data_IF_517078183810
#
_entry.id   IF_517078183810
#
_cell.length_a   1.000
_cell.length_b   1.000
_cell.length_c   1.000
_cell.angle_alpha   90.00
_cell.angle_beta   90.00
_cell.angle_gamma   90.00
#
_symmetry.space_group_name_H-M   'P 1'
#
loop_
_entity.id
_entity.type
_entity.pdbx_description
1 polymer ?
#
# COMPACT_ATOMS: atom_id res chain seq x y z
N UNK A 1 -20.73 12.03 -15.37
CA UNK A 1 -20.96 12.06 -13.30
C UNK A 1 -19.03 12.81 -13.28
N UNK A 2 -19.12 13.69 -12.08
CA UNK A 2 -18.33 14.23 -11.66
C UNK A 2 -16.97 13.16 -11.18
N UNK A 3 -15.73 13.15 -11.72
CA UNK A 3 -14.87 12.29 -11.44
C UNK A 3 -14.31 12.80 -9.75
N UNK A 4 -13.54 11.28 -9.70
CA UNK A 4 -13.26 11.64 -7.75
C UNK A 4 -11.59 11.11 -8.40
N UNK A 5 -10.80 11.62 -7.59
CA UNK A 5 -9.10 11.07 -7.98
C UNK A 5 -8.91 11.17 -6.66
N UNK A 6 -7.94 9.37 -6.65
CA UNK A 6 -7.53 8.97 -5.87
C UNK A 6 -5.96 8.85 -6.07
N UNK A 7 -5.24 9.79 -5.25
CA UNK A 7 -3.63 9.37 -5.56
C UNK A 7 -3.42 8.68 -4.11
N UNK A 8 -2.50 8.06 -4.64
CA UNK A 8 -1.94 6.85 -3.52
C UNK A 8 -0.04 7.19 -3.72
N UNK A 9 0.20 7.60 -2.14
CA UNK A 9 1.85 7.01 -1.76
C UNK A 9 2.19 5.96 -2.22
N UNK A 10 3.14 5.57 -2.69
CA UNK A 10 3.77 3.93 -2.91
C UNK A 10 4.54 3.71 -1.81
N UNK A 11 5.91 4.27 -1.09
CA UNK A 11 6.52 3.84 -0.19
C UNK A 11 5.27 3.11 1.02
N UNK A 12 5.77 2.65 1.95
CA UNK A 12 4.82 2.19 3.47
C UNK A 12 3.29 2.31 2.97
N UNK A 13 2.75 2.19 2.12
CA UNK A 13 1.49 2.54 1.54
C UNK A 13 1.20 1.30 0.61
N UNK A 14 1.40 1.36 -0.31
CA UNK A 14 1.58 0.18 -1.45
C UNK A 14 2.40 -1.34 -0.65
N UNK A 15 3.67 -0.91 -0.80
CA UNK A 15 4.63 -1.68 -0.80
C UNK A 15 5.87 -1.06 0.40
N UNK A 16 6.62 -2.52 0.49
CA UNK A 16 7.67 -1.43 1.56
C UNK A 16 8.82 -2.80 0.57
N UNK A 17 10.08 -1.59 0.75
CA UNK A 17 11.34 -2.58 0.95
C UNK A 17 11.63 -3.28 1.07
N UNK A 18 12.39 -4.86 0.84
CA UNK A 18 12.47 -5.77 0.89
C UNK A 18 13.96 -5.43 1.43
N UNK A 19 14.18 -5.21 3.35
CA UNK A 19 15.52 -5.45 3.53
C UNK A 19 15.88 -6.29 4.62
N UNK A 20 14.88 -7.50 4.39
CA UNK A 20 14.97 -8.25 5.67
C UNK A 20 15.04 -9.89 5.23
N UNK A 21 15.29 -10.98 4.91
CA UNK A 21 15.48 -12.49 4.27
C UNK A 21 14.54 -13.28 4.35
N UNK A 22 14.32 -13.31 6.06
CA UNK A 22 13.44 -14.25 6.68
C UNK A 22 11.99 -13.59 6.44
N UNK A 23 11.38 -12.76 5.71
CA UNK A 23 10.08 -12.08 6.28
C UNK A 23 9.16 -12.49 5.05
N UNK A 24 10.03 -12.96 3.38
CA UNK A 24 9.65 -13.33 2.31
C UNK A 24 8.42 -13.92 2.18
N UNK A 25 8.21 -14.92 2.86
CA UNK A 25 7.13 -15.70 3.48
C UNK A 25 5.71 -15.40 3.67
N UNK A 26 5.57 -14.08 4.63
CA UNK A 26 4.00 -13.55 4.84
C UNK A 26 3.65 -12.81 3.17
N UNK A 27 4.89 -12.21 2.96
CA UNK A 27 3.90 -11.64 1.34
C UNK A 27 3.77 -12.41 0.52
N UNK A 28 4.74 -13.38 0.52
CA UNK A 28 4.93 -14.28 -0.67
C UNK A 28 3.08 -15.19 -0.55
N UNK A 29 2.96 -15.62 1.26
CA UNK A 29 1.93 -16.32 1.07
C UNK A 29 0.44 -15.18 1.16
N UNK A 30 0.18 -14.10 1.36
CA UNK A 30 -0.77 -13.25 1.73
C UNK A 30 -0.22 -11.85 0.82
N UNK A 31 0.37 -11.74 0.17
CA UNK A 31 0.81 -10.46 -0.95
C UNK A 31 1.70 -10.79 -2.19
N UNK A 32 2.42 -10.10 -2.30
CA UNK A 32 3.17 -10.51 -3.34
C UNK A 32 4.61 -9.60 -3.38
N UNK A 33 5.26 -10.01 -4.14
CA UNK A 33 7.18 -9.94 -4.03
C UNK A 33 7.02 -9.01 -5.21
N UNK A 34 7.71 -7.97 -6.20
CA UNK A 34 8.22 -7.62 -6.47
C UNK A 34 9.69 -6.89 -6.93
N UNK A 35 10.10 -7.40 -7.78
CA UNK A 35 12.03 -6.83 -8.10
C UNK A 35 11.55 -5.44 -9.47
N UNK A 36 12.27 -4.81 -8.75
CA UNK A 36 12.44 -3.53 -9.47
C UNK A 36 14.07 -2.86 -9.19
N UNK A 37 14.75 -2.81 -10.59
CA UNK A 37 16.14 -2.02 -10.27
C UNK A 37 17.19 -2.62 -8.99
N UNK A 38 16.98 -4.29 -9.68
CA UNK A 38 18.10 -5.06 -8.14
C UNK A 38 17.55 -4.65 -6.70
N UNK A 39 16.20 -4.17 -7.20
CA UNK A 39 15.86 -4.40 -5.58
C UNK A 39 14.54 -5.25 -5.42
N UNK A 40 13.89 -5.91 -3.97
CA UNK A 40 12.99 -6.47 -4.05
C UNK A 40 11.94 -5.46 -2.94
N UNK A 41 10.67 -5.73 -3.52
CA UNK A 41 9.59 -5.22 -3.31
C UNK A 41 8.77 -6.00 -2.31
N UNK A 42 8.32 -5.89 -1.18
CA UNK A 42 7.27 -6.37 -0.54
C UNK A 42 5.89 -5.57 -1.06
N UNK A 43 4.78 -6.19 -1.80
CA UNK A 43 3.52 -5.65 -1.83
C UNK A 43 2.31 -6.11 -0.86
N UNK A 44 1.94 -5.04 -0.23
CA UNK A 44 1.24 -5.58 1.31
C UNK A 44 -0.25 -6.34 1.04
N UNK A 45 -0.63 -7.10 2.02
CA UNK A 45 -2.00 -8.02 1.42
C UNK A 45 -3.27 -7.03 1.38
N UNK A 46 -3.66 -7.41 0.79
CA UNK A 46 -5.31 -6.90 0.32
C UNK A 46 -4.65 -6.03 -1.24
N UNK A 47 -3.58 -5.20 -0.85
CA UNK A 47 -3.12 -4.45 -2.41
C UNK A 47 -3.45 -4.40 -4.09
N UNK A 48 -3.40 -5.42 -3.97
CA UNK A 48 -3.79 -6.42 -5.49
C UNK A 48 -5.56 -5.91 -5.58
N UNK A 49 -6.12 -6.99 -4.59
CA UNK A 49 -7.51 -6.40 -4.57
C UNK A 49 -8.41 -5.43 -4.63
N UNK A 50 -7.10 -4.18 -3.53
CA UNK A 50 -7.87 -3.00 -3.82
C UNK A 50 -7.34 -2.29 -4.95
N UNK A 51 -6.73 -2.49 -5.68
CA UNK A 51 -6.28 -1.37 -6.80
C UNK A 51 -7.34 -2.31 -7.94
N UNK A 52 -7.59 -3.27 -8.25
CA UNK A 52 -8.80 -3.72 -8.83
C UNK A 52 -9.83 -3.51 -8.64
N UNK A 53 -10.12 -2.96 -7.11
CA UNK A 53 -11.51 -2.29 -6.83
C UNK A 53 -11.42 -1.10 -7.55
N UNK A 54 -10.54 -0.28 -6.97
CA UNK A 54 -10.52 1.09 -7.60
C UNK A 54 -10.80 1.32 -8.84
N UNK A 55 -10.46 0.47 -10.10
CA UNK A 55 -10.28 0.48 -11.28
C UNK A 55 -11.41 -0.12 -11.59
N UNK A 56 -12.57 -0.34 -10.79
CA UNK A 56 -13.25 -1.31 -11.21
C UNK A 56 -14.44 0.14 -10.87
N UNK A 57 -14.39 0.88 -10.68
CA UNK A 57 -15.82 2.50 -10.96
C UNK A 57 -15.31 3.05 -11.61
N UNK A 58 -16.34 3.14 -12.62
CA UNK A 58 -16.07 4.27 -13.84
C UNK A 58 -15.87 5.61 -13.54
N UNK A 59 -16.14 5.99 -12.66
CA UNK A 59 -16.05 7.38 -12.05
C UNK A 59 -14.49 8.00 -11.34
N UNK A 60 -13.84 6.83 -10.84
CA UNK A 60 -12.48 6.69 -10.15
C UNK A 60 -11.42 6.93 -10.85
N UNK A 61 -10.46 8.06 -10.80
CA UNK A 61 -9.17 7.74 -11.21
C UNK A 61 -8.09 7.51 -10.28
N UNK A 62 -7.51 6.75 -10.71
CA UNK A 62 -5.71 6.55 -9.99
C UNK A 62 -4.47 7.30 -10.43
N UNK A 63 -3.77 7.87 -9.60
CA UNK A 63 -2.88 8.24 -9.75
C UNK A 63 -1.81 7.85 -8.41
N UNK A 64 -0.23 7.87 -9.00
CA UNK A 64 0.39 7.67 -7.90
C UNK A 64 1.40 8.90 -7.67
N UNK A 65 1.62 9.15 -6.16
CA UNK A 65 2.84 9.89 -6.14
C UNK A 65 3.72 9.83 -4.87
N UNK A 66 4.88 9.45 -5.16
CA UNK A 66 5.78 9.12 -4.24
C UNK A 66 7.50 9.83 -4.30
N UNK A 67 7.70 9.64 -2.83
CA UNK A 67 9.15 10.57 -2.57
C UNK A 67 10.34 9.63 -3.15
N UNK A 68 9.91 8.72 -3.53
CA UNK A 68 10.98 8.13 -4.68
C UNK A 68 11.34 8.56 -5.90
N UNK A 69 12.32 7.59 -6.48
CA UNK A 69 13.17 8.04 -7.86
C UNK A 69 11.84 7.93 -9.05
N UNK A 70 11.77 8.84 -9.79
CA UNK A 70 10.64 8.44 -11.19
C UNK A 70 11.23 7.34 -12.11
N UNK A 71 12.40 7.01 -12.14
CA UNK A 71 12.82 5.49 -12.47
C UNK A 71 12.03 4.17 -11.98
N UNK A 72 11.96 4.29 -10.72
CA UNK A 72 11.71 3.16 -10.00
C UNK A 72 10.30 3.01 -9.24
N UNK A 73 9.54 4.20 -9.75
CA UNK A 73 7.71 4.32 -9.04
C UNK A 73 7.56 4.03 -10.05
N UNK A 74 7.88 4.26 -11.50
CA UNK A 74 6.80 4.18 -12.82
C UNK A 74 7.17 2.45 -13.18
N UNK A 75 8.77 1.67 -12.67
CA UNK A 75 9.01 0.62 -13.13
C UNK A 75 8.03 -0.48 -12.43
N UNK A 76 7.89 0.29 -11.02
CA UNK A 76 7.17 -0.54 -9.47
C UNK A 76 5.76 -0.44 -10.13
N UNK A 77 5.03 0.58 -10.01
CA UNK A 77 3.48 0.64 -11.01
C UNK A 77 3.14 -0.11 -11.96
N UNK A 78 3.97 0.27 -13.25
CA UNK A 78 3.87 -0.75 -14.08
C UNK A 78 3.72 -2.45 -13.46
N UNK A 79 4.48 -2.98 -13.21
CA UNK A 79 4.42 -3.98 -12.49
C UNK A 79 3.20 -4.72 -11.33
N UNK A 80 3.27 -3.49 -10.81
CA UNK A 80 2.22 -3.73 -9.93
C UNK A 80 0.64 -3.84 -10.19
N UNK A 81 0.57 -2.85 -11.59
CA UNK A 81 -0.71 -2.71 -12.18
C UNK A 81 -0.97 -3.54 -13.28
N UNK A 82 -0.07 -4.48 -13.64
CA UNK A 82 0.14 -5.67 -14.55
C UNK A 82 -0.40 -6.75 -13.87
N UNK A 83 0.33 -7.02 -12.51
CA UNK A 83 -0.52 -8.09 -11.31
C UNK A 83 -1.50 -7.97 -10.94
N UNK A 84 -1.92 -6.54 -10.88
CA UNK A 84 -3.49 -6.32 -10.61
C UNK A 84 -4.71 -6.76 -11.79
N UNK A 85 -4.42 -5.84 -12.92
CA UNK A 85 -5.15 -5.52 -13.80
C UNK A 85 -5.26 -6.72 -15.20
N UNK A 86 -3.68 -7.27 -15.21
CA UNK A 86 -3.36 -7.86 -16.25
C UNK A 86 -2.71 -7.01 -17.12
N UNK A 87 -1.84 -7.43 -18.16
CA UNK A 87 -1.24 -6.87 -19.57
C UNK A 87 -2.38 -6.12 -20.15
N UNK A 88 -3.47 -6.46 -20.34
CA UNK A 88 -4.43 -5.82 -21.39
C UNK A 88 -5.54 -4.85 -20.56
N UNK A 89 -5.25 -5.02 -19.06
CA UNK A 89 -6.00 -3.64 -18.31
C UNK A 89 -4.80 -2.59 -17.88
N UNK A 90 -3.67 -2.63 -17.74
CA UNK A 90 -2.66 -1.86 -18.05
C UNK A 90 -2.55 -1.29 -19.64
N UNK A 91 -2.64 -1.70 -20.56
CA UNK A 91 -2.52 -0.83 -21.36
C UNK A 91 -3.54 -0.47 -22.39
N UNK A 92 -5.12 0.01 -21.62
CA UNK A 92 -6.05 0.46 -21.32
C UNK A 92 -5.64 1.52 -20.26
N UNK A 93 -5.46 1.42 -19.43
CA UNK A 93 -5.71 2.99 -18.81
C UNK A 93 -3.96 3.15 -18.66
N UNK A 94 -2.50 2.94 -19.05
CA UNK A 94 -1.21 3.20 -19.30
C UNK A 94 -1.61 4.61 -20.23
N UNK A 95 -2.02 5.66 -20.87
CA UNK A 95 -2.14 6.29 -21.87
C UNK A 95 -2.10 7.85 -20.95
N UNK A 96 -3.30 7.31 -19.57
CA UNK A 96 -3.85 8.18 -18.99
C UNK A 96 -3.78 8.34 -17.53
N UNK A 97 -2.66 6.93 -17.18
CA UNK A 97 -1.70 6.57 -15.96
C UNK A 97 -0.70 7.72 -15.70
N UNK A 98 -0.75 8.52 -14.52
CA UNK A 98 0.21 9.66 -13.92
C UNK A 98 0.67 9.05 -12.65
N UNK A 99 2.02 9.05 -12.88
CA UNK A 99 2.97 8.42 -11.66
C UNK A 99 3.96 9.75 -11.44
N UNK A 100 3.70 10.50 -9.88
CA UNK A 100 4.72 11.81 -10.11
C UNK A 100 5.79 10.54 -8.82
N UNK A 101 6.83 11.63 -8.76
CA UNK A 101 8.39 10.78 -8.03
C UNK A 101 8.88 11.80 -7.10
N UNK A 102 9.87 11.83 -6.12
CA UNK A 102 10.38 13.16 -5.46
C UNK A 102 10.66 14.83 -6.21
N UNK A 103 10.91 14.36 -7.05
CA UNK A 103 11.62 15.40 -8.35
C UNK A 103 10.24 16.29 -8.87
N UNK A 104 8.77 16.01 -8.46
CA UNK A 104 7.61 16.11 -8.64
C UNK A 104 7.50 17.02 -7.74
N UNK A 105 7.98 17.20 -6.39
CA UNK A 105 7.52 17.94 -5.39
C UNK A 105 7.58 19.20 -5.20
N UNK A 106 6.94 20.37 -4.61
CA UNK A 106 6.98 21.53 -4.76
C UNK A 106 7.80 22.15 -3.06
N UNK A 107 8.62 23.16 -3.22
CA UNK A 107 9.65 23.36 -2.14
C UNK A 107 8.84 24.67 -1.50
N UNK A 108 8.94 24.21 -0.38
CA UNK A 108 8.02 25.24 0.50
C UNK A 108 8.67 26.18 1.60
N UNK A 109 9.87 25.29 1.87
CA UNK A 109 10.95 25.99 2.40
C UNK A 109 12.22 25.37 1.71
N UNK A 110 13.72 26.09 2.16
CA UNK A 110 14.46 26.00 2.35
C UNK A 110 14.71 24.84 2.18
N UNK A 111 14.20 23.86 2.95
CA UNK A 111 14.43 22.11 3.78
C UNK A 111 13.65 21.98 2.99
N UNK A 112 11.97 21.96 3.27
CA UNK A 112 10.78 21.17 2.96
C UNK A 112 10.00 20.85 1.73
N UNK A 113 10.27 19.62 1.12
CA UNK A 113 10.03 19.63 -0.03
C UNK A 113 7.86 18.86 0.37
N UNK A 114 7.16 19.03 -0.25
CA UNK A 114 5.45 18.72 0.03
C UNK A 114 5.49 17.99 -1.36
N UNK A 115 4.40 17.27 -1.44
CA UNK A 115 3.47 16.38 -2.41
C UNK A 115 2.26 17.54 -2.81
N UNK A 116 2.20 18.10 -3.86
CA UNK A 116 0.71 19.58 -4.40
C UNK A 116 0.27 18.70 -5.16
N UNK A 117 -1.31 18.14 -4.82
CA UNK A 117 -1.76 17.46 -5.51
C UNK A 117 -2.45 17.97 -6.78
N UNK A 118 -2.05 19.63 -7.12
CA UNK A 118 -2.32 20.68 -8.44
C UNK A 118 -1.68 19.78 -9.66
N UNK A 119 -0.31 19.38 -9.16
CA UNK A 119 0.52 18.61 -10.29
C UNK A 119 -0.12 17.22 -10.70
N UNK A 120 -1.26 16.73 -10.14
CA UNK A 120 -1.84 15.27 -10.80
C UNK A 120 -3.39 16.09 -11.25
N UNK A 121 -3.73 16.52 -10.61
CA UNK A 121 -5.58 17.36 -10.50
C UNK A 121 -5.52 18.56 -10.79
N UNK A 122 -6.49 19.15 -11.32
CA UNK A 122 -6.68 20.54 -11.70
C UNK A 122 -7.55 21.29 -10.83
N UNK A 123 -7.18 22.28 -10.64
CA UNK A 123 -7.82 23.13 -8.97
C UNK A 123 -9.24 22.72 -8.96
N UNK A 124 -10.44 22.75 -10.12
CA UNK A 124 -11.35 22.36 -10.04
C UNK A 124 -12.06 21.01 -9.28
N UNK A 125 -10.82 19.99 -9.62
CA UNK A 125 -11.05 18.54 -9.18
C UNK A 125 -10.62 18.47 -8.12
N UNK A 126 -10.10 19.18 -7.11
CA UNK A 126 -9.21 19.09 -5.76
C UNK A 126 -10.17 18.86 -4.50
N UNK A 127 -11.37 19.38 -4.78
CA UNK A 127 -12.82 19.39 -3.92
C UNK A 127 -12.84 17.39 -3.89
N UNK A 128 -12.91 16.73 -4.78
CA UNK A 128 -12.82 15.32 -4.89
C UNK A 128 -11.74 14.80 -5.30
N UNK A 129 -10.86 15.20 -4.82
CA UNK A 129 -9.39 14.40 -4.55
C UNK A 129 -9.07 13.97 -3.21
N UNK A 130 -8.95 12.59 -3.22
CA UNK A 130 -8.15 11.93 -1.80
C UNK A 130 -6.32 11.66 -1.97
N UNK A 131 -6.25 11.81 -1.45
CA UNK A 131 -4.68 11.87 -1.11
C UNK A 131 -4.07 10.82 0.24
N UNK A 132 -3.73 9.27 -0.30
CA UNK A 132 -3.58 8.72 0.52
C UNK A 132 -1.96 8.50 0.55
N UNK A 133 -1.29 8.72 2.08
CA UNK A 133 0.45 8.60 2.44
C UNK A 133 0.36 8.18 4.06
N UNK A 134 1.53 7.66 4.31
CA UNK A 134 1.68 7.38 5.61
C UNK A 134 2.73 8.25 6.05
N UNK A 135 3.01 9.42 5.66
CA UNK A 135 3.69 11.03 6.39
C UNK A 135 2.87 11.87 5.84
N UNK A 136 2.81 13.09 6.64
CA UNK A 136 2.45 14.24 6.68
C UNK A 136 3.35 15.22 5.62
N UNK A 137 3.01 14.82 4.26
CA UNK A 137 4.27 15.59 3.16
C UNK A 137 3.47 16.02 2.43
N UNK A 138 2.35 16.87 2.53
CA UNK A 138 1.58 17.46 1.48
C UNK A 138 1.27 18.52 1.58
N UNK A 139 1.07 19.44 0.50
CA UNK A 139 1.06 21.10 0.33
C UNK A 139 0.15 21.49 1.95
N UNK A 140 0.42 22.46 3.07
CA UNK A 140 -1.12 22.69 4.01
C UNK A 140 -2.00 22.83 3.91
N UNK A 141 -2.81 23.48 2.63
CA UNK A 141 -3.81 24.50 2.04
C UNK A 141 -4.57 22.85 1.35
N UNK A 142 -4.15 21.86 1.59
CA UNK A 142 -4.76 20.85 1.17
C UNK A 142 -4.49 19.50 2.15
N UNK A 143 -4.39 19.95 3.32
CA UNK A 143 -4.57 19.22 4.10
C UNK A 143 -5.97 18.36 4.63
N UNK A 144 -7.23 18.83 4.06
CA UNK A 144 -8.28 18.18 3.92
C UNK A 144 -8.48 17.77 2.88
N UNK A 145 -7.60 17.31 2.36
CA UNK A 145 -7.75 15.97 1.07
C UNK A 145 -7.20 14.98 1.58
N UNK A 146 -6.18 14.81 2.86
CA UNK A 146 -5.93 13.96 3.61
C UNK A 146 -6.32 13.13 4.16
N UNK A 147 -6.08 11.37 3.87
CA UNK A 147 -6.61 10.15 3.99
C UNK A 147 -4.73 9.60 4.78
N UNK A 148 -4.40 9.55 5.94
CA UNK A 148 -3.47 8.78 6.80
C UNK A 148 -3.37 6.97 6.55
N UNK A 149 -2.42 6.65 5.54
CA UNK A 149 -2.16 5.47 5.54
C UNK A 149 -1.11 5.25 6.90
N UNK A 150 -2.48 4.00 7.34
CA UNK A 150 -1.52 4.13 9.01
C UNK A 150 -0.76 2.55 8.86
N UNK A 151 -0.09 2.80 10.32
CA UNK A 151 0.85 1.56 11.20
C UNK A 151 -0.17 1.18 12.30
N UNK A 152 -0.61 -0.07 11.87
CA UNK A 152 -2.33 -0.98 13.17
C UNK A 152 -1.30 -1.07 14.05
N UNK A 153 -1.54 -0.44 15.53
CA UNK A 153 -1.01 -0.46 16.72
C UNK A 153 -1.55 -2.12 16.98
N UNK A 154 -0.60 -2.93 17.60
CA UNK A 154 -0.75 -4.64 18.20
C UNK A 154 -2.03 -4.29 19.21
N UNK A 155 -2.57 -3.40 19.67
CA UNK A 155 -3.48 -3.36 20.82
C UNK A 155 -4.76 -3.76 20.04
N UNK A 156 -4.86 -3.05 18.47
CA UNK A 156 -6.28 -3.22 18.32
C UNK A 156 -6.84 -4.82 17.75
N UNK A 157 -5.71 -5.83 17.98
CA UNK A 157 -5.94 -7.15 17.60
C UNK A 157 -5.51 -8.41 18.44
N UNK A 158 -4.37 -7.94 19.39
CA UNK A 158 -3.83 -8.65 20.46
C UNK A 158 -3.94 -7.81 21.59
N UNK A 159 -4.04 -7.93 22.85
CA UNK A 159 -4.22 -7.20 24.17
C UNK A 159 -2.54 -7.43 24.86
N UNK A 160 -1.92 -8.11 24.41
CA UNK A 160 -0.55 -8.51 24.99
C UNK A 160 0.59 -8.78 24.04
N UNK A 161 0.31 -7.75 23.07
CA UNK A 161 2.28 -7.13 22.14
C UNK A 161 2.66 -6.26 22.98
N UNK A 162 3.81 -6.59 23.57
CA UNK A 162 4.69 -5.69 24.70
C UNK A 162 5.47 -5.02 23.60
N UNK A 163 5.52 -3.51 23.76
CA UNK A 163 6.43 -3.16 22.76
C UNK A 163 7.72 -3.40 21.84
N UNK A 164 8.37 -4.31 22.40
CA UNK A 164 9.40 -4.96 21.93
C UNK A 164 9.64 -5.45 20.68
N UNK A 165 8.88 -5.67 19.83
CA UNK A 165 8.99 -6.42 18.29
C UNK A 165 9.52 -4.70 17.55
N UNK A 166 10.74 -5.49 17.25
CA UNK A 166 11.50 -4.26 16.84
C UNK A 166 11.18 -4.21 14.40
N UNK A 167 10.31 -5.10 14.76
CA UNK A 167 9.76 -5.40 13.04
C UNK A 167 8.24 -4.59 13.41
N UNK A 168 8.26 -3.18 12.82
CA UNK A 168 7.22 -2.21 12.49
C UNK A 168 6.43 -2.71 11.63
N UNK A 169 6.67 -3.85 10.80
CA UNK A 169 6.26 -4.13 8.87
C UNK A 169 5.13 -4.40 9.43
N UNK A 170 4.87 -5.49 10.25
CA UNK A 170 3.50 -6.40 10.78
C UNK A 170 2.21 -5.43 10.82
N UNK A 171 2.87 -3.91 11.94
CA UNK A 171 1.76 -3.12 12.16
C UNK A 171 1.06 -2.86 10.11
N UNK A 172 1.48 -2.69 9.76
CA UNK A 172 1.54 -2.39 8.09
C UNK A 172 0.28 -3.33 7.06
N UNK A 173 0.70 -4.83 7.52
CA UNK A 173 0.07 -5.65 6.38
C UNK A 173 -1.65 -5.21 6.44
N UNK A 174 -2.18 -5.11 7.62
CA UNK A 174 -4.12 -4.84 7.77
C UNK A 174 -4.26 -3.66 6.96
N UNK A 175 -3.25 -3.34 6.58
CA UNK A 175 -3.42 -1.19 6.43
C UNK A 175 -4.20 -1.30 5.04
N UNK A 176 -4.34 -2.28 3.49
CA UNK A 176 -5.14 -2.14 2.99
C UNK A 176 -6.49 -2.32 3.31
N UNK A 177 -6.80 -3.02 4.24
CA UNK A 177 -8.43 -3.33 5.03
C UNK A 177 -8.65 -2.01 5.28
N UNK A 178 -7.68 -1.30 6.06
CA UNK A 178 -8.40 0.20 6.23
C UNK A 178 -8.63 0.93 5.19
N UNK A 179 -8.03 1.30 4.44
CA UNK A 179 -7.73 1.89 3.27
C UNK A 179 -8.58 1.72 2.44
N UNK A 180 -9.27 -0.07 1.92
CA UNK A 180 -10.05 -0.22 1.35
C UNK A 180 -11.80 -0.01 2.17
N UNK A 181 -11.52 0.01 3.28
CA UNK A 181 -13.46 0.60 4.05
C UNK A 181 -13.39 1.89 4.06
N UNK A 182 -12.38 2.93 4.35
CA UNK A 182 -12.69 4.35 4.19
C UNK A 182 -12.28 4.62 2.66
N UNK A 183 -11.52 4.00 2.01
CA UNK A 183 -11.93 5.04 0.71
C UNK A 183 -13.25 4.49 -0.38
N UNK A 184 -13.90 3.18 0.04
CA UNK A 184 -14.93 3.06 -0.37
C UNK A 184 -16.36 3.35 0.27
N UNK A 185 -16.09 3.59 1.66
CA UNK A 185 -16.98 4.82 2.42
C UNK A 185 -17.08 6.43 1.43
N UNK A 186 -15.38 6.85 1.01
CA UNK A 186 -15.81 8.24 1.01
C UNK A 186 -16.22 8.36 -0.75
N UNK A 187 -15.82 7.22 -1.84
CA UNK A 187 -16.18 7.02 -2.84
C UNK A 187 -18.00 7.03 -2.82
N UNK A 188 -18.44 5.98 -2.25
CA UNK A 188 -19.90 6.20 -2.27
C UNK A 188 -20.50 7.68 -1.50
N UNK A 189 -19.50 8.37 -0.87
CA UNK A 189 -20.18 9.84 -0.22
C UNK A 189 -20.24 10.60 -1.39
N UNK A 190 -19.47 10.45 -1.85
CA UNK A 190 -18.54 11.61 -3.06
C UNK A 190 -19.54 10.97 -4.39
N UNK A 191 -20.10 9.69 -4.67
CA UNK A 191 -20.45 9.57 -6.14
C UNK A 191 -21.91 9.66 -5.59
N UNK A 192 -22.74 10.31 -4.29
CA UNK A 192 -23.98 10.12 -3.97
C UNK A 192 -24.60 11.31 -4.66
N UNK A 193 -23.81 12.49 -4.71
CA UNK A 193 -24.17 13.83 -4.79
C UNK A 193 -22.53 14.82 -5.43
N UNK A 194 -22.62 15.71 -6.64
CA UNK A 194 -21.43 16.04 -7.29
C UNK A 194 -20.79 17.22 -6.73
N UNK A 195 -22.00 17.73 -5.88
CA UNK A 195 -21.79 19.00 -4.53
C UNK A 195 -20.85 18.55 -3.15
N UNK A 196 -20.84 17.03 -3.09
CA UNK A 196 -20.19 16.74 -2.01
C UNK A 196 -18.66 16.61 -2.34
N UNK A 197 -17.81 17.01 -1.42
CA UNK A 197 -16.23 16.97 -1.54
C UNK A 197 -16.06 16.28 -0.16
N UNK A 198 -14.77 15.80 -0.07
CA UNK A 198 -13.63 14.69 0.72
C UNK A 198 -13.76 15.76 1.57
N UNK A 199 -13.60 17.20 2.13
CA UNK A 199 -13.77 17.97 3.02
C UNK A 199 -14.88 17.64 3.82
N UNK A 200 -16.04 17.49 3.42
CA UNK A 200 -16.89 17.22 4.04
C UNK A 200 -17.18 15.70 4.71
N UNK A 201 -16.31 15.09 4.30
CA UNK A 201 -16.38 13.53 4.77
C UNK A 201 -15.29 13.24 5.94
N UNK A 202 -14.37 14.00 4.92
CA UNK A 202 -12.51 12.80 5.30
C UNK A 202 -12.21 13.91 6.53
N UNK A 203 -12.37 15.80 6.12
CA UNK A 203 -11.85 15.93 7.34
C UNK A 203 -12.08 15.80 9.02
N UNK A 204 -13.81 15.72 9.22
CA UNK A 204 -14.49 15.63 10.44
C UNK A 204 -13.75 14.30 11.07
N UNK A 205 -13.17 13.33 10.11
CA UNK A 205 -12.83 12.14 10.47
C UNK A 205 -11.80 12.21 11.42
N UNK A 206 -10.79 12.63 10.28
CA UNK A 206 -9.28 12.55 10.67
C UNK A 206 -8.63 14.01 11.73
N UNK A 207 -9.58 14.57 11.74
CA UNK A 207 -9.21 15.95 12.48
C UNK A 207 -10.17 16.56 13.43
N UNK A 208 -9.69 17.13 14.70
CA UNK A 208 -10.16 17.21 15.75
C UNK A 208 -9.77 18.98 15.62
N UNK A 209 -10.74 19.72 16.03
CA UNK A 209 -10.63 21.36 16.92
C UNK A 209 -9.89 21.18 17.86
N UNK A 210 -8.62 22.00 17.93
CA UNK A 210 -8.08 22.33 19.08
C UNK A 210 -8.54 23.62 19.65
N UNK A 211 -7.95 23.88 21.01
CA UNK A 211 -8.34 24.49 21.92
C UNK A 211 -7.64 26.20 21.32
N UNK A 212 -7.35 26.27 20.66
CA UNK A 212 -6.41 27.18 19.85
C UNK A 212 -7.32 27.45 18.35
N UNK A 213 -8.10 26.80 18.20
CA UNK A 213 -8.71 27.23 16.69
C UNK A 213 -7.95 26.35 15.32
N UNK A 214 -6.67 25.57 16.04
CA UNK A 214 -6.23 24.42 14.59
C UNK A 214 -6.44 23.16 14.84
N UNK A 215 -5.99 22.37 14.33
CA UNK A 215 -6.47 21.21 13.59
C UNK A 215 -5.35 20.36 14.23
N UNK A 216 -5.82 19.63 15.07
CA UNK A 216 -4.96 17.89 15.98
C UNK A 216 -5.79 16.86 14.95
N UNK A 217 -4.79 16.22 14.31
CA UNK A 217 -4.74 14.66 14.06
C UNK A 217 -5.70 13.97 15.08
N UNK A 218 -6.67 13.40 14.48
CA UNK A 218 -7.54 12.34 15.44
C UNK A 218 -6.75 11.25 15.52
N UNK A 219 -5.93 11.32 16.55
CA UNK A 219 -5.13 9.62 16.69
C UNK A 219 -6.06 8.06 16.84
N UNK A 220 -7.33 8.41 17.36
CA UNK A 220 -8.30 7.34 17.53
C UNK A 220 -8.83 6.37 16.88
N UNK A 221 -8.98 7.34 15.36
CA UNK A 221 -9.69 7.15 13.63
C UNK A 221 -9.60 5.62 13.71
N UNK A 222 -7.99 4.99 14.27
CA UNK A 222 -7.29 3.99 13.22
C UNK A 222 -7.67 2.61 14.26
N UNK A 223 -8.07 2.64 15.60
CA UNK A 223 -8.66 1.72 16.45
C UNK A 223 -10.40 1.37 15.81
N UNK A 224 -10.72 1.87 15.24
CA UNK A 224 -11.92 1.02 14.81
C UNK A 224 -11.91 0.26 13.85
N UNK A 225 -11.99 -1.18 14.59
CA UNK A 225 -12.28 -2.20 14.10
C UNK A 225 -12.93 -2.62 12.72
N UNK A 226 -14.57 -1.82 13.15
CA UNK A 226 -15.70 -2.28 11.71
C UNK A 226 -15.14 -1.74 10.74
N UNK A 227 -13.91 -0.68 10.26
CA UNK A 227 -13.72 -0.33 9.18
C UNK A 227 -13.02 -1.17 8.38
N UNK A 228 -12.07 -2.13 9.08
CA UNK A 228 -10.87 -2.97 8.53
C UNK A 228 -12.28 -4.48 7.95
N UNK A 229 -13.16 -4.24 9.50
CA UNK A 229 -13.74 -5.62 8.73
C UNK A 229 -14.44 -5.33 7.75
N UNK A 230 -15.13 -4.01 7.32
CA UNK A 230 -15.36 -3.53 5.97
C UNK A 230 -14.64 -3.74 5.03
N UNK A 231 -14.02 -3.11 4.79
CA UNK A 231 -12.41 -2.84 3.96
C UNK A 231 -12.62 -4.53 3.62
N UNK A 232 -12.51 -5.28 4.80
CA UNK A 232 -12.07 -7.04 4.32
C UNK A 232 -13.27 -7.51 3.52
N UNK A 233 -14.45 -7.14 3.53
CA UNK A 233 -15.39 -8.14 3.49
C UNK A 233 -15.51 -7.00 1.40
N UNK A 234 -15.06 -6.30 1.58
CA UNK A 234 -15.25 -5.21 0.38
C UNK A 234 -14.05 -6.35 -0.46
N UNK A 235 -13.05 -6.64 0.14
CA UNK A 235 -12.05 -7.06 -0.76
C UNK A 235 -12.48 -8.64 -0.98
N UNK A 236 -12.84 -9.19 -0.09
CA UNK A 236 -13.02 -10.36 -0.16
C UNK A 236 -14.00 -10.99 -1.80
N UNK A 237 -14.77 -10.21 -2.28
CA UNK A 237 -16.01 -10.05 -3.23
C UNK A 237 -14.75 -10.03 -4.77
N UNK A 238 -13.49 -9.69 -4.38
CA UNK A 238 -12.09 -9.88 -5.22
C UNK A 238 -11.57 -11.06 -5.14
N UNK A 239 -11.02 -11.37 -3.92
CA UNK A 239 -10.00 -12.51 -3.53
C UNK A 239 -10.57 -12.86 -1.65
N UNK A 240 -11.91 -14.04 -2.46
CA UNK A 240 -12.63 -15.02 -0.96
C UNK A 240 -11.75 -15.09 0.31
N UNK A 241 -9.81 -15.36 0.04
CA UNK A 241 -8.97 -15.52 0.53
C UNK A 241 -8.25 -14.88 1.64
N UNK A 242 -8.67 -13.90 1.22
CA UNK A 242 -8.29 -12.50 2.43
C UNK A 242 -8.77 -12.73 3.60
N UNK A 243 -7.76 -12.59 4.50
CA UNK A 243 -7.96 -12.51 6.15
C UNK A 243 -7.09 -11.15 6.94
N UNK A 244 -8.25 -10.83 8.23
CA UNK A 244 -7.00 -9.87 9.14
C UNK A 244 -5.62 -10.79 9.52
N UNK A 245 -4.79 -10.43 9.07
CA UNK A 245 -3.94 -10.91 9.98
C UNK A 245 -3.33 -10.31 11.56
N UNK A 246 -3.64 -11.24 12.43
CA UNK A 246 -3.13 -11.15 14.08
C UNK A 246 -1.96 -11.04 13.66
N UNK A 247 -1.29 -10.86 15.18
CA UNK A 247 0.19 -10.59 15.56
C UNK A 247 0.73 -12.00 15.32
N UNK A 248 -0.01 -12.54 16.00
CA UNK A 248 0.13 -14.40 16.26
C UNK A 248 0.47 -15.29 14.43
N UNK A 249 -0.22 -15.15 13.93
CA UNK A 249 -0.55 -15.51 12.53
C UNK A 249 0.53 -14.94 12.16
N UNK A 250 0.73 -13.71 11.91
CA UNK A 250 2.17 -13.09 11.26
C UNK A 250 3.55 -13.81 11.60
N UNK A 251 3.43 -13.99 13.28
CA UNK A 251 4.75 -14.41 13.57
C UNK A 251 4.99 -15.82 13.44
N UNK A 252 4.09 -16.86 13.08
CA UNK A 252 3.71 -18.63 12.54
C UNK A 252 4.24 -18.82 11.36
N UNK A 253 3.56 -17.51 10.73
CA UNK A 253 4.25 -17.24 8.88
C UNK A 253 5.51 -16.89 8.68
N UNK A 254 6.31 -15.88 9.83
CA UNK A 254 7.69 -15.75 9.33
C UNK A 254 8.48 -16.70 10.64
N UNK A 255 8.00 -17.86 11.47
CA UNK A 255 8.77 -18.43 12.56
C UNK A 255 8.63 -20.20 11.60
N UNK A 256 7.63 -20.24 10.82
CA UNK A 256 7.25 -21.79 10.57
C UNK A 256 8.10 -22.54 9.07
N UNK A 257 9.53 -22.06 8.73
CA UNK A 257 10.62 -22.61 8.22
C UNK A 257 11.30 -22.82 8.62
N UNK A 258 11.69 -23.83 8.86
CA UNK A 258 13.08 -24.46 9.42
C UNK A 258 14.03 -24.14 8.02
N UNK A 259 15.26 -23.41 7.97
CA UNK A 259 15.96 -23.25 6.62
C UNK A 259 16.84 -24.35 6.76
N UNK A 260 16.88 -25.16 7.28
CA UNK A 260 17.56 -26.35 7.48
C UNK A 260 16.90 -27.65 5.76
N UNK A 261 15.92 -27.34 6.06
CA UNK A 261 15.52 -28.75 4.59
C UNK A 261 14.78 -28.16 3.49
N UNK A 262 14.54 -27.03 2.78
CA UNK A 262 14.35 -26.66 1.36
C UNK A 262 14.60 -26.02 0.61
N UNK A 263 15.60 -24.31 1.63
CA UNK A 263 15.77 -23.33 0.06
C UNK A 263 17.39 -22.73 0.71
N UNK A 264 17.92 -23.67 1.48
CA UNK A 264 19.17 -23.52 2.28
C UNK A 264 20.58 -23.82 1.38
N UNK A 265 19.94 -24.16 -0.13
CA UNK A 265 21.51 -23.63 -0.55
C UNK A 265 21.56 -22.50 -1.00
N UNK A 266 20.28 -22.05 -1.68
CA UNK A 266 20.14 -21.17 -2.70
C UNK A 266 20.08 -19.52 -2.09
N UNK A 267 19.49 -19.58 -0.90
CA UNK A 267 20.05 -17.63 0.01
C UNK A 267 21.28 -17.65 -0.46
N UNK A 268 22.29 -18.48 0.74
CA UNK A 268 23.13 -18.12 0.64
C UNK A 268 24.29 -17.44 -0.06
N UNK A 269 23.72 -18.48 -1.73
CA UNK A 269 24.43 -18.06 -3.01
C UNK A 269 24.59 -16.55 -3.08
N UNK A 270 23.05 -16.28 -3.45
CA UNK A 270 22.43 -15.20 -3.95
C UNK A 270 22.80 -13.75 -3.06
N UNK A 271 23.16 -13.98 -2.03
CA UNK A 271 23.12 -12.90 -1.00
C UNK A 271 24.45 -12.26 -0.95
N UNK A 272 25.82 -13.59 -0.56
CA UNK A 272 26.88 -13.38 -0.81
C UNK A 272 27.52 -12.45 -1.63
N UNK A 273 26.92 -12.62 -3.19
CA UNK A 273 27.16 -12.01 -4.35
C UNK A 273 26.70 -10.72 -4.58
N UNK A 274 25.29 -10.41 -3.70
CA UNK A 274 24.88 -9.14 -3.49
C UNK A 274 25.68 -7.89 -2.53
N UNK A 275 26.15 -8.80 -1.85
CA UNK A 275 27.13 -7.52 -0.63
C UNK A 275 28.69 -7.38 -1.09
N UNK A 276 29.05 -8.38 -2.43
CA UNK A 276 30.03 -8.09 -3.26
C UNK A 276 29.85 -7.60 -4.15
N UNK A 277 28.97 -6.90 -4.85
CA UNK A 277 28.99 -6.74 -6.41
C UNK A 277 29.33 -7.10 -7.30
N UNK A 278 28.99 -8.61 -7.09
CA UNK A 278 29.34 -9.93 -7.95
C UNK A 278 27.62 -10.35 -8.77
N UNK A 279 27.58 -10.81 -9.84
CA UNK A 279 26.85 -11.05 -10.72
C UNK A 279 26.27 -12.63 -10.60
N UNK A 280 25.35 -12.46 -9.79
CA UNK A 280 24.76 -13.76 -9.27
C UNK A 280 23.93 -15.01 -10.67
N UNK A 281 24.32 -16.31 -10.87
CA UNK A 281 24.10 -16.68 -11.71
C UNK A 281 22.39 -17.71 -11.92
N UNK A 282 21.71 -16.95 -10.74
CA UNK A 282 20.46 -17.40 -10.27
C UNK A 282 19.87 -15.79 -10.83
N UNK A 283 19.12 -15.78 -11.80
CA UNK A 283 18.42 -14.50 -12.07
C UNK A 283 17.44 -14.36 -11.08
N UNK A 284 17.15 -13.38 -10.77
CA UNK A 284 15.62 -12.78 -9.65
C UNK A 284 14.39 -13.23 -10.54
N UNK A 285 14.03 -13.45 -11.69
CA UNK A 285 13.23 -13.83 -12.39
C UNK A 285 13.11 -15.57 -11.55
N UNK A 286 14.56 -16.60 -11.66
CA UNK A 286 14.01 -17.65 -11.28
C UNK A 286 13.83 -17.67 -9.93
N UNK A 287 14.33 -16.82 -8.79
CA UNK A 287 13.50 -16.57 -7.68
C UNK A 287 12.51 -16.85 -7.99
N UNK A 288 11.78 -15.52 -8.34
CA UNK A 288 10.18 -15.22 -8.17
C UNK A 288 9.34 -16.85 -8.41
N UNK A 289 9.82 -17.04 -9.56
CA UNK A 289 9.77 -18.34 -10.18
C UNK A 289 9.18 -19.44 -9.08
N UNK A 290 10.46 -19.85 -8.26
CA UNK A 290 10.54 -20.74 -7.66
C UNK A 290 9.31 -20.49 -6.30
N UNK A 291 9.34 -19.38 -6.24
CA UNK A 291 8.45 -18.37 -5.14
C UNK A 291 6.58 -18.44 -5.55
N UNK A 292 6.69 -18.95 -7.07
CA UNK A 292 5.36 -18.65 -7.45
C UNK A 292 4.70 -20.39 -7.44
N UNK A 293 6.12 -21.10 -7.58
CA UNK A 293 6.27 -22.54 -7.53
C UNK A 293 5.33 -22.79 -6.34
N UNK A 294 6.47 -22.62 -5.46
CA UNK A 294 6.13 -22.96 -3.68
C UNK A 294 4.49 -22.32 -3.40
N UNK A 295 3.87 -21.16 -3.79
CA UNK A 295 2.94 -20.93 -3.21
C UNK A 295 1.56 -22.06 -3.75
N UNK A 296 1.73 -22.00 -5.13
CA UNK A 296 0.67 -22.74 -5.93
C UNK A 296 0.48 -24.18 -5.04
N UNK A 297 1.99 -25.04 -5.00
CA UNK A 297 2.42 -26.30 -4.34
C UNK A 297 2.03 -26.13 -3.11
N UNK A 298 1.91 -25.09 -2.14
CA UNK A 298 0.98 -25.28 -0.93
C UNK A 298 -0.43 -24.70 -0.67
N UNK A 299 -0.78 -23.87 -1.76
CA UNK A 299 -2.23 -23.56 -1.95
C UNK A 299 -2.90 -25.08 -2.21
N UNK A 300 -2.14 -26.16 -3.28
CA UNK A 300 -2.96 -27.27 -3.11
C UNK A 300 -3.07 -28.54 -2.14
N UNK A 301 -1.70 -27.80 -1.09
CA UNK A 301 -1.84 -29.07 -0.29
C UNK A 301 -2.36 -28.90 1.06
N UNK A 302 -3.70 -27.55 0.88
CA UNK A 302 -4.54 -27.49 1.86
C UNK A 302 -6.06 -27.66 1.36
N UNK A 303 -5.91 -28.48 0.28
CA UNK A 303 -7.60 -28.55 -0.02
C UNK A 303 -7.65 -29.51 -0.01
#
# INVERSE_FOLDING_TARGET
MAKIHIVLDIDNVLADRCTLINREFHFLRNGAVLSVNNHLYYIFPGIIPLLKRLYSYDNVEVSFFSSGTKVRDKELIKKLLILALGEGGYQLIKPTLIVRSKDDQTLISSRVKVKDLLKIVNVDDLPRTIFVDDEFCFEPQQAHNFLKSQKVSANAYSEDMGDDSSDYRWQRVNNAYYLAGRLIQLINFLSADPSNTVSNCLFPIQFNNDSSGGYLFNMHVYHDRAIYEYGLAMLQAIDPSLTLVSADFYRESIETIDFSTNLSPYLPRYYSSLEQGMSVDVSIEEFAEISLKNRRAYLSSIR
#
